data_IF_922372816847
#
_entry.id   IF_922372816847
#
_cell.length_a   1.000
_cell.length_b   1.000
_cell.length_c   1.000
_cell.angle_alpha   90.00
_cell.angle_beta   90.00
_cell.angle_gamma   90.00
#
_symmetry.space_group_name_H-M   'P 1'
#
loop_
_entity.id
_entity.type
_entity.pdbx_description
1 polymer ?
#
# COMPACT_ATOMS: atom_id res chain seq x y z
N UNK A 1 15.63 16.31 58.77
CA UNK A 1 15.74 17.03 57.94
C UNK A 1 17.03 16.04 56.55
N UNK A 2 16.37 14.74 55.26
CA UNK A 2 16.61 15.58 54.04
C UNK A 2 15.88 14.53 53.92
N UNK A 3 14.56 14.54 52.45
CA UNK A 3 14.03 13.65 51.74
C UNK A 3 14.88 13.53 50.27
N UNK A 4 15.21 12.32 50.19
CA UNK A 4 15.62 12.13 49.05
C UNK A 4 14.59 12.08 48.12
N UNK A 5 14.44 12.50 47.08
CA UNK A 5 13.58 12.84 45.90
C UNK A 5 13.92 12.07 44.84
N UNK A 6 13.26 10.98 44.22
CA UNK A 6 13.39 10.13 43.60
C UNK A 6 13.27 10.77 41.93
N UNK A 7 14.36 11.33 41.26
CA UNK A 7 14.15 11.95 40.05
C UNK A 7 13.88 10.88 38.80
N UNK A 8 12.25 10.57 38.88
CA UNK A 8 11.84 9.58 37.67
C UNK A 8 11.99 10.67 36.49
N UNK A 9 13.18 10.85 35.86
CA UNK A 9 13.29 10.78 34.12
C UNK A 9 12.39 10.14 33.07
N UNK A 10 11.37 11.09 33.06
CA UNK A 10 10.39 10.40 31.94
C UNK A 10 10.79 10.54 30.21
N UNK A 11 11.86 9.53 29.78
CA UNK A 11 11.83 10.02 28.73
C UNK A 11 10.72 9.59 27.76
N UNK A 12 10.19 10.82 27.34
CA UNK A 12 8.77 10.97 26.53
C UNK A 12 9.50 10.71 24.87
N UNK A 13 9.28 9.31 24.03
CA UNK A 13 9.60 9.18 22.77
C UNK A 13 9.03 10.27 22.36
N UNK A 14 9.51 11.42 21.78
CA UNK A 14 9.28 12.28 20.67
C UNK A 14 8.97 11.81 19.48
N UNK A 15 7.44 11.12 19.61
CA UNK A 15 6.59 10.60 18.29
C UNK A 15 6.78 11.68 17.22
N UNK A 16 7.59 11.74 16.05
CA UNK A 16 7.33 12.39 14.64
C UNK A 16 6.10 12.27 14.29
N UNK A 17 5.26 13.46 14.25
CA UNK A 17 4.33 13.29 13.47
C UNK A 17 4.22 12.95 12.51
N UNK A 18 3.75 11.81 11.33
CA UNK A 18 3.35 11.34 10.34
C UNK A 18 2.90 12.02 9.30
N UNK A 19 3.58 11.56 7.89
CA UNK A 19 3.57 12.59 6.73
C UNK A 19 2.43 12.48 5.48
N UNK A 20 1.38 12.28 5.52
CA UNK A 20 0.61 11.77 4.28
C UNK A 20 1.00 12.01 2.95
N UNK A 21 1.50 10.79 2.15
CA UNK A 21 1.79 10.52 1.13
C UNK A 21 1.32 10.35 0.27
N UNK A 22 1.26 10.67 -1.02
CA UNK A 22 0.42 10.15 -1.98
C UNK A 22 1.38 8.10 -2.83
N UNK A 23 1.06 7.22 -2.10
CA UNK A 23 1.97 6.03 -2.61
C UNK A 23 1.33 5.50 -3.74
N UNK A 24 2.07 5.05 -4.72
CA UNK A 24 1.68 4.50 -5.86
C UNK A 24 1.80 3.18 -5.67
N UNK A 25 0.87 2.29 -6.04
CA UNK A 25 1.00 0.78 -5.78
C UNK A 25 0.70 0.40 -7.37
N UNK A 26 0.69 -1.01 -8.02
CA UNK A 26 0.53 -1.71 -9.01
C UNK A 26 -0.83 -2.92 -8.58
N UNK A 27 -1.51 -2.69 -9.39
CA UNK A 27 -2.68 -4.30 -9.61
C UNK A 27 -2.55 -4.73 -11.16
N UNK A 28 -3.15 -5.70 -11.31
CA UNK A 28 -3.85 -6.78 -12.06
C UNK A 28 -5.05 -6.46 -12.56
N UNK A 29 -5.56 -5.28 -13.53
CA UNK A 29 -6.84 -5.14 -13.60
C UNK A 29 -7.48 -5.88 -15.14
N UNK A 30 -8.48 -6.84 -15.29
CA UNK A 30 -9.34 -7.94 -16.00
C UNK A 30 -10.33 -7.10 -16.88
N UNK A 31 -10.74 -7.35 -17.77
CA UNK A 31 -12.14 -7.63 -18.45
C UNK A 31 -12.83 -8.53 -18.14
N UNK A 32 -14.41 -8.12 -17.31
CA UNK A 32 -15.15 -8.94 -16.92
C UNK A 32 -16.28 -8.41 -17.35
N UNK A 33 -17.30 -9.32 -18.25
CA UNK A 33 -18.38 -9.00 -19.00
C UNK A 33 -19.53 -8.36 -18.35
N UNK A 34 -19.31 -8.27 -16.79
CA UNK A 34 -20.67 -7.85 -15.95
C UNK A 34 -20.01 -6.51 -15.32
N UNK A 35 -18.55 -6.55 -15.00
CA UNK A 35 -18.44 -5.57 -13.91
C UNK A 35 -17.19 -3.98 -14.71
N UNK A 36 -18.05 -3.29 -13.82
CA UNK A 36 -17.24 -1.81 -14.22
C UNK A 36 -15.45 -1.95 -14.04
N UNK A 37 -15.44 -2.67 -12.43
CA UNK A 37 -13.93 -3.06 -11.96
C UNK A 37 -14.28 -4.37 -11.61
N UNK A 38 -12.61 -4.92 -12.64
CA UNK A 38 -12.66 -6.11 -12.17
C UNK A 38 -10.85 -6.34 -12.03
N UNK A 39 -10.49 -6.60 -10.96
CA UNK A 39 -8.95 -6.95 -10.38
C UNK A 39 -8.96 -8.30 -10.07
N UNK A 40 -7.40 -8.96 -10.69
CA UNK A 40 -7.12 -10.10 -10.05
C UNK A 40 -7.01 -10.20 -8.55
N UNK A 41 -7.62 -11.25 -7.29
CA UNK A 41 -6.88 -11.16 -6.12
C UNK A 41 -6.11 -12.37 -5.75
N UNK A 42 -6.41 -13.51 -7.14
CA UNK A 42 -4.88 -14.01 -6.79
C UNK A 42 -4.44 -14.84 -7.84
N UNK A 43 -3.57 -15.79 -8.73
CA UNK A 43 -3.44 -15.91 -9.92
C UNK A 43 -4.88 -17.09 -10.63
N UNK A 44 -6.07 -17.32 -9.39
CA UNK A 44 -6.91 -18.24 -9.94
C UNK A 44 -8.16 -17.26 -9.91
N UNK A 45 -8.05 -16.22 -9.11
CA UNK A 45 -9.65 -15.56 -8.69
C UNK A 45 -9.51 -14.16 -8.86
N UNK A 46 -10.52 -13.65 -9.16
CA UNK A 46 -10.81 -12.11 -9.46
C UNK A 46 -11.89 -11.60 -8.46
N UNK A 47 -11.29 -10.23 -7.73
CA UNK A 47 -12.60 -9.49 -7.53
C UNK A 47 -13.11 -8.24 -8.06
N UNK A 48 -14.47 -8.00 -7.59
CA UNK A 48 -15.40 -6.69 -8.07
C UNK A 48 -15.00 -5.82 -7.75
N UNK A 49 -13.48 -5.27 -6.74
CA UNK A 49 -13.54 -4.04 -6.09
C UNK A 49 -11.87 -4.15 -6.33
N UNK A 50 -11.04 -2.69 -6.34
CA UNK A 50 -9.94 -1.97 -6.42
C UNK A 50 -9.42 -2.49 -4.86
N UNK A 51 -10.21 -2.92 -3.92
CA UNK A 51 -9.90 -3.26 -2.97
C UNK A 51 -9.53 -4.25 -2.11
N UNK A 52 -10.36 -5.30 -2.90
CA UNK A 52 -10.21 -6.66 -2.75
C UNK A 52 -8.80 -7.09 -4.07
N UNK A 53 -8.42 -6.07 -4.61
CA UNK A 53 -7.18 -6.52 -5.65
C UNK A 53 -5.86 -6.76 -5.14
N UNK A 54 -5.27 -7.94 -5.46
CA UNK A 54 -3.68 -8.04 -4.80
C UNK A 54 -3.10 -6.79 -5.40
N UNK A 55 -2.34 -6.37 -4.74
CA UNK A 55 -1.63 -4.94 -4.93
C UNK A 55 -0.24 -5.46 -4.55
N UNK A 56 0.39 -4.50 -5.53
CA UNK A 56 2.03 -4.15 -5.40
C UNK A 56 2.80 -3.21 -5.20
N UNK A 57 3.47 -3.02 -4.94
CA UNK A 57 4.26 -1.65 -4.19
C UNK A 57 5.49 -1.82 -5.21
N UNK A 58 5.95 -2.52 -5.84
CA UNK A 58 6.84 -2.46 -7.14
C UNK A 58 6.05 -2.86 -8.35
N UNK A 59 6.32 -2.19 -9.95
CA UNK A 59 5.46 -2.67 -11.01
C UNK A 59 6.21 -4.06 -11.35
N UNK A 60 7.67 -4.47 -11.10
CA UNK A 60 7.92 -5.73 -11.93
C UNK A 60 7.74 -6.92 -10.44
N UNK A 61 7.14 -6.78 -9.74
CA UNK A 61 6.32 -8.08 -8.31
C UNK A 61 4.81 -8.17 -9.50
N UNK A 62 4.30 -6.85 -9.85
CA UNK A 62 3.07 -7.46 -10.46
C UNK A 62 3.16 -7.57 -11.94
N UNK A 63 4.31 -7.47 -12.70
CA UNK A 63 4.43 -8.06 -14.07
C UNK A 63 4.86 -9.74 -13.70
N UNK A 64 5.53 -10.17 -13.00
CA UNK A 64 5.60 -11.60 -12.36
C UNK A 64 4.44 -12.07 -12.28
N UNK A 65 3.27 -11.59 -11.31
CA UNK A 65 2.06 -11.64 -11.24
C UNK A 65 1.20 -11.91 -12.11
N UNK A 66 0.99 -10.80 -13.20
CA UNK A 66 0.07 -11.18 -14.49
C UNK A 66 0.92 -12.25 -15.26
N UNK A 67 2.49 -12.65 -14.91
CA UNK A 67 2.60 -13.92 -16.08
C UNK A 67 2.45 -14.98 -15.61
N UNK A 68 1.93 -15.11 -14.10
CA UNK A 68 1.92 -16.36 -13.44
C UNK A 68 0.11 -16.66 -13.29
N UNK A 69 -0.55 -15.64 -13.68
CA UNK A 69 -1.95 -15.80 -13.98
C UNK A 69 -2.60 -17.34 -14.62
N UNK A 70 -3.25 -18.19 -14.07
CA UNK A 70 -3.58 -19.11 -14.75
C UNK A 70 -4.36 -19.35 -16.19
N UNK A 71 -4.84 -19.73 -17.29
CA UNK A 71 -5.42 -19.74 -18.52
C UNK A 71 -6.57 -18.34 -18.38
N UNK A 72 -7.64 -19.19 -17.29
CA UNK A 72 -8.86 -18.96 -16.75
C UNK A 72 -9.21 -16.99 -16.32
N UNK A 73 -7.80 -16.67 -16.06
CA UNK A 73 -7.84 -15.24 -15.88
C UNK A 73 -7.27 -14.01 -17.14
N UNK A 74 -6.12 -15.41 -17.71
CA UNK A 74 -5.19 -14.65 -19.32
C UNK A 74 -6.52 -14.52 -20.21
N UNK A 75 -7.51 -15.31 -20.44
CA UNK A 75 -8.43 -15.23 -21.30
C UNK A 75 -9.24 -13.70 -21.19
N UNK A 76 -9.22 -13.50 -20.02
CA UNK A 76 -9.81 -11.81 -19.79
C UNK A 76 -9.11 -10.57 -19.98
N UNK A 77 -8.08 -11.01 -20.71
CA UNK A 77 -7.26 -9.63 -21.45
C UNK A 77 -6.34 -8.86 -20.19
N UNK A 78 -5.77 -9.59 -19.48
CA UNK A 78 -4.99 -8.91 -18.02
C UNK A 78 -4.03 -7.81 -18.23
N UNK A 79 -4.06 -6.86 -17.73
CA UNK A 79 -3.18 -5.69 -17.70
C UNK A 79 -2.90 -4.89 -16.26
N UNK A 80 -1.59 -4.63 -16.73
CA UNK A 80 -1.08 -3.57 -15.54
C UNK A 80 -1.76 -2.34 -15.04
N UNK A 81 -2.22 -1.62 -13.66
CA UNK A 81 -2.96 -0.64 -14.00
C UNK A 81 -1.92 0.07 -12.17
N UNK A 82 -2.11 1.32 -12.56
CA UNK A 82 -0.83 1.95 -11.65
C UNK A 82 -2.01 2.98 -10.78
N UNK A 83 -1.89 2.65 -9.27
CA UNK A 83 -3.14 3.58 -8.61
C UNK A 83 -2.47 4.35 -7.55
N UNK A 84 -3.04 5.31 -6.85
CA UNK A 84 -2.57 5.79 -5.81
C UNK A 84 -3.39 5.64 -4.84
N UNK A 85 -2.56 5.83 -3.23
CA UNK A 85 -3.58 6.10 -2.08
C UNK A 85 -2.80 7.02 -1.57
N UNK A 86 -3.63 7.73 0.12
CA UNK A 86 -3.05 7.95 0.92
C UNK A 86 -2.56 7.07 2.04
N UNK A 87 -1.25 7.34 2.27
CA UNK A 87 -0.61 6.69 3.44
C UNK A 87 0.37 7.37 4.26
N UNK A 88 0.13 6.94 5.58
CA UNK A 88 0.69 7.73 6.53
C UNK A 88 2.12 7.37 6.85
N UNK A 89 3.20 8.14 6.75
CA UNK A 89 4.17 7.81 7.10
C UNK A 89 5.17 8.21 7.83
N UNK A 90 6.08 7.39 8.70
CA UNK A 90 6.86 7.70 9.58
C UNK A 90 8.28 9.05 8.61
N UNK A 91 8.37 10.09 9.28
CA UNK A 91 9.19 11.04 8.29
C UNK A 91 10.56 10.33 8.67
N UNK A 92 11.56 9.45 7.84
CA UNK A 92 12.72 9.24 7.68
C UNK A 92 13.58 10.46 7.64
N UNK A 93 14.56 10.79 9.27
CA UNK A 93 15.21 11.47 9.57
C UNK A 93 16.04 12.15 8.54
N UNK A 94 16.11 12.11 7.23
CA UNK A 94 17.06 12.18 6.18
C UNK A 94 16.45 13.02 5.34
N UNK A 95 14.96 13.09 4.98
CA UNK A 95 14.64 13.81 4.06
C UNK A 95 13.12 14.73 4.33
N UNK A 96 13.68 16.34 4.08
CA UNK A 96 12.07 16.60 4.69
C UNK A 96 11.02 16.54 3.60
N UNK A 97 9.99 15.27 3.66
CA UNK A 97 8.96 15.11 3.29
C UNK A 97 7.86 16.19 3.08
N UNK A 98 8.03 16.77 2.23
CA UNK A 98 7.09 17.86 1.79
C UNK A 98 5.63 17.06 2.04
N UNK A 99 4.40 17.17 2.86
CA UNK A 99 3.36 16.35 3.00
C UNK A 99 2.48 16.88 4.04
N UNK A 100 1.06 17.25 4.21
CA UNK A 100 0.25 17.02 5.23
C UNK A 100 0.32 16.55 5.97
N UNK A 101 0.54 16.76 7.42
CA UNK A 101 0.69 16.33 8.87
C UNK A 101 -0.63 14.85 8.79
N UNK A 102 -0.33 13.96 9.36
CA UNK A 102 -0.93 12.66 9.86
C UNK A 102 -0.70 12.28 11.30
#
# INVERSE_FOLDING_TARGET
MRRLLLALVLFTSAAEAGVLINSPYWVVALTCSNNQECYAASNGSYTGSLNGARRFDDQTQATKFLDSLTSSLRDKSPRLEQHSEQQCVEPSGNHPVQGRRC
#
